data_IF_951131925187
#
_entry.id   IF_951131925187
#
_cell.length_a   1.000
_cell.length_b   1.000
_cell.length_c   1.000
_cell.angle_alpha   90.00
_cell.angle_beta   90.00
_cell.angle_gamma   90.00
#
_symmetry.space_group_name_H-M   'P 1'
#
loop_
_entity.id
_entity.type
_entity.pdbx_description
1 polymer ?
#
# COMPACT_ATOMS: atom_id res chain seq x y z
N UNK A 1 14.69 14.93 11.23
CA UNK A 1 13.18 14.36 10.79
C UNK A 1 13.54 13.17 9.61
N UNK A 2 13.18 12.23 9.92
CA UNK A 2 12.79 11.03 9.19
C UNK A 2 11.33 10.85 8.49
N UNK A 3 11.36 10.53 7.27
CA UNK A 3 10.34 10.26 6.33
C UNK A 3 10.36 9.04 5.86
N UNK A 4 8.93 8.39 6.34
CA UNK A 4 8.83 6.49 6.14
C UNK A 4 7.29 6.80 5.19
N UNK A 5 7.41 6.08 4.34
CA UNK A 5 6.51 5.68 3.38
C UNK A 5 6.04 3.79 3.62
N UNK A 6 4.91 3.94 4.30
CA UNK A 6 4.10 2.86 4.70
C UNK A 6 3.35 1.69 3.79
N UNK A 7 3.71 0.74 3.56
CA UNK A 7 2.42 0.00 2.65
C UNK A 7 1.53 -0.81 3.91
N UNK A 8 0.43 -1.00 3.18
CA UNK A 8 -0.69 -1.95 3.96
C UNK A 8 -0.80 -2.88 4.92
N UNK A 9 0.51 -3.42 4.38
CA UNK A 9 1.01 -4.94 5.40
C UNK A 9 1.21 -4.46 6.86
N UNK A 10 2.08 -3.42 6.58
CA UNK A 10 2.74 -2.82 7.55
C UNK A 10 2.13 -2.38 8.36
N UNK A 11 0.74 -1.86 7.97
CA UNK A 11 -0.15 -0.95 8.92
C UNK A 11 -1.23 -2.10 9.32
N UNK A 12 -1.51 -3.23 8.55
CA UNK A 12 -2.23 -4.29 8.52
C UNK A 12 -1.24 -5.09 10.00
N UNK A 13 -0.28 -5.76 10.16
CA UNK A 13 0.67 -5.49 10.91
C UNK A 13 0.66 -5.13 12.35
N UNK A 14 0.68 -3.91 12.18
CA UNK A 14 0.35 -2.81 13.23
C UNK A 14 -0.85 -2.99 13.88
N UNK A 15 -1.42 -2.88 13.20
CA UNK A 15 -2.95 -3.19 13.73
C UNK A 15 -3.79 -4.41 14.57
N UNK A 16 -2.67 -5.62 14.07
CA UNK A 16 -3.04 -6.73 14.74
C UNK A 16 -2.27 -6.94 15.97
N UNK A 17 -1.10 -5.63 16.01
CA UNK A 17 -0.10 -6.29 17.20
C UNK A 17 1.16 -7.18 16.70
N UNK A 18 1.28 -7.32 15.39
CA UNK A 18 2.55 -8.69 15.10
C UNK A 18 4.09 -7.69 15.61
N UNK A 19 4.16 -8.97 16.49
CA UNK A 19 5.27 -8.56 17.40
C UNK A 19 6.63 -7.88 16.60
N UNK A 20 7.06 -8.33 15.22
CA UNK A 20 8.36 -7.63 14.42
C UNK A 20 7.91 -6.19 13.83
N UNK A 21 6.52 -6.11 13.74
CA UNK A 21 6.44 -4.70 13.37
C UNK A 21 6.31 -3.52 14.31
N UNK A 22 5.85 -4.02 15.44
CA UNK A 22 5.66 -3.29 16.93
C UNK A 22 7.47 -2.94 16.87
N UNK A 23 8.34 -3.84 17.04
CA UNK A 23 9.63 -4.27 17.66
C UNK A 23 10.54 -3.23 16.52
N UNK A 24 10.22 -2.86 15.35
CA UNK A 24 10.88 -2.00 13.83
C UNK A 24 9.96 -0.98 14.34
N UNK A 25 8.94 -0.52 14.59
CA UNK A 25 7.96 1.10 15.03
C UNK A 25 8.93 1.47 16.16
N UNK A 26 9.48 0.68 17.28
CA UNK A 26 10.30 0.98 18.15
C UNK A 26 11.86 1.42 18.06
N UNK A 27 12.02 0.36 17.48
CA UNK A 27 13.84 0.76 16.75
C UNK A 27 13.93 1.81 15.41
N UNK A 28 12.71 2.49 15.02
CA UNK A 28 13.05 2.97 13.57
C UNK A 28 12.14 4.45 14.25
N UNK A 29 11.86 4.18 15.92
CA UNK A 29 11.37 5.47 16.76
C UNK A 29 10.21 6.52 16.22
N UNK A 30 9.81 5.37 14.86
CA UNK A 30 7.97 5.89 14.49
C UNK A 30 6.94 6.22 15.32
N UNK A 31 7.06 6.14 16.50
CA UNK A 31 6.56 7.06 17.60
C UNK A 31 6.93 7.95 18.07
N UNK A 32 8.24 8.81 17.75
CA UNK A 32 8.80 9.99 18.10
C UNK A 32 8.19 11.52 17.26
N UNK A 33 8.59 12.12 17.71
CA UNK A 33 7.70 13.73 17.01
C UNK A 33 8.33 14.17 16.04
N UNK A 34 9.78 13.62 15.87
CA UNK A 34 10.35 14.13 14.27
C UNK A 34 10.34 13.25 12.86
N UNK A 35 8.99 12.57 13.47
CA UNK A 35 8.68 11.34 11.69
C UNK A 35 7.68 11.97 11.37
N UNK A 36 8.17 11.79 10.25
CA UNK A 36 7.17 11.90 9.03
C UNK A 36 6.22 10.62 8.53
N UNK A 37 5.21 10.47 8.73
CA UNK A 37 4.85 8.91 8.29
C UNK A 37 3.49 9.27 7.02
N UNK A 38 4.10 9.25 5.88
CA UNK A 38 3.50 8.90 4.32
C UNK A 38 2.67 7.93 4.10
N UNK A 39 1.46 7.69 3.84
CA UNK A 39 0.81 6.63 3.53
C UNK A 39 0.28 7.19 1.62
N UNK A 40 0.13 6.22 0.51
CA UNK A 40 -0.45 6.71 -0.64
C UNK A 40 -2.11 7.01 -0.42
N UNK A 41 -2.88 7.20 -1.25
CA UNK A 41 -4.53 7.22 -1.67
C UNK A 41 -5.44 5.72 -1.50
N UNK A 42 -3.70 5.16 -2.24
CA UNK A 42 -4.23 3.41 -2.94
C UNK A 42 -4.30 2.59 -1.54
N UNK A 43 -3.52 2.91 -0.47
CA UNK A 43 -2.62 2.11 0.79
C UNK A 43 -4.10 2.77 1.67
N UNK A 44 -4.70 3.80 1.18
CA UNK A 44 -6.22 4.18 2.41
C UNK A 44 -7.15 3.42 2.39
N UNK A 45 -7.33 3.14 0.45
CA UNK A 45 -8.42 2.88 0.06
C UNK A 45 -8.24 1.14 0.30
N UNK A 46 -7.57 0.39 0.17
CA UNK A 46 -6.95 -0.92 0.57
C UNK A 46 -7.37 -1.24 1.77
N UNK A 47 -6.86 -0.13 3.05
CA UNK A 47 -7.41 -0.61 4.66
C UNK A 47 -8.83 -0.46 4.50
N UNK A 48 -9.52 0.51 3.99
CA UNK A 48 -11.16 0.64 3.90
C UNK A 48 -11.68 -0.44 3.34
N UNK A 49 -11.14 -1.20 2.21
CA UNK A 49 -11.82 -2.55 1.25
C UNK A 49 -11.53 -3.59 2.17
N UNK A 50 -10.17 -3.43 3.02
CA UNK A 50 -9.84 -4.97 3.78
C UNK A 50 -10.80 -4.82 4.63
N UNK A 51 -11.33 -3.43 5.42
CA UNK A 51 -12.00 -3.29 6.97
C UNK A 51 -13.81 -4.14 6.09
N UNK A 52 -13.88 -3.47 4.60
CA UNK A 52 -15.26 -4.17 4.37
C UNK A 52 -15.22 -5.79 4.52
N UNK A 53 -14.47 -6.11 3.57
CA UNK A 53 -14.32 -7.41 3.34
C UNK A 53 -14.37 -8.13 4.56
N UNK A 54 -13.72 -7.97 5.64
CA UNK A 54 -13.63 -8.83 6.92
C UNK A 54 -14.59 -8.12 8.03
N UNK A 55 -15.72 -7.38 7.34
CA UNK A 55 -17.15 -6.94 8.17
C UNK A 55 -16.44 -6.42 9.55
N UNK A 56 -15.68 -5.63 9.43
CA UNK A 56 -15.56 -4.64 10.67
C UNK A 56 -16.30 -4.31 11.47
N UNK A 57 -16.65 -3.82 12.59
CA UNK A 57 -17.51 -3.41 13.62
C UNK A 57 -17.76 -1.57 12.86
N UNK A 58 -18.56 -0.83 12.85
CA UNK A 58 -19.00 0.29 12.47
C UNK A 58 -17.55 1.08 13.27
N UNK A 59 -17.69 1.01 14.35
CA UNK A 59 -17.20 1.27 15.79
C UNK A 59 -15.41 0.89 15.01
N UNK A 60 -14.58 0.11 14.70
CA UNK A 60 -13.28 -0.37 14.73
C UNK A 60 -13.07 0.06 13.49
N UNK A 61 -13.74 0.57 12.09
CA UNK A 61 -13.70 0.84 10.61
C UNK A 61 -13.74 2.64 10.95
N UNK A 62 -14.21 3.04 11.91
CA UNK A 62 -14.07 4.50 11.83
C UNK A 62 -13.13 4.54 12.78
N UNK A 63 -12.56 4.22 13.86
CA UNK A 63 -11.48 3.90 14.51
C UNK A 63 -10.08 4.34 13.67
N UNK A 64 -10.12 3.12 12.70
CA UNK A 64 -8.95 2.98 11.62
C UNK A 64 -9.21 3.92 10.59
N UNK A 65 -10.05 5.07 10.50
CA UNK A 65 -10.01 5.78 9.10
C UNK A 65 -9.65 6.77 10.12
N UNK A 66 -10.19 6.91 11.14
CA UNK A 66 -9.46 8.53 11.81
C UNK A 66 -8.12 8.25 12.23
N UNK A 67 -7.47 6.75 12.61
CA UNK A 67 -6.09 6.84 12.70
C UNK A 67 -5.09 7.25 11.47
N UNK A 68 -5.48 6.39 10.28
CA UNK A 68 -5.38 6.84 8.93
C UNK A 68 -4.56 8.35 8.56
N UNK A 69 -5.87 8.88 8.98
CA UNK A 69 -5.88 10.32 8.72
C UNK A 69 -5.10 11.09 9.61
N UNK A 70 -4.19 10.64 10.19
CA UNK A 70 -3.21 11.10 11.68
C UNK A 70 -2.06 11.19 10.18
N UNK A 71 -2.08 10.45 9.01
CA UNK A 71 -0.59 10.21 8.45
C UNK A 71 -1.16 11.46 7.28
N UNK A 72 0.03 11.67 6.47
CA UNK A 72 0.51 12.78 5.42
C UNK A 72 -0.46 11.59 4.02
N UNK A 73 -0.97 12.05 3.51
CA UNK A 73 -1.46 11.15 2.74
C UNK A 73 -1.67 12.13 0.94
N UNK A 74 -0.62 10.72 0.41
CA UNK A 74 -0.02 11.64 -0.47
C UNK A 74 -1.10 11.01 -2.16
N UNK A 75 -1.72 11.81 -2.34
CA UNK A 75 -2.28 12.08 -4.06
C UNK A 75 -1.63 11.25 -5.11
N UNK A 76 -2.36 9.97 -6.12
CA UNK A 76 -1.08 9.60 -7.06
C UNK A 76 -2.26 10.09 -7.97
N UNK A 77 -1.93 11.65 -8.29
CA UNK A 77 -2.06 12.30 -9.64
C UNK A 77 -1.00 12.64 -10.40
N UNK A 78 0.52 12.80 -10.36
CA UNK A 78 1.52 13.39 -10.60
C UNK A 78 1.61 12.34 -12.21
N UNK A 79 1.64 13.15 -13.04
CA UNK A 79 1.95 12.47 -14.24
C UNK A 79 3.53 11.42 -14.34
N UNK A 80 4.36 12.15 -13.56
CA UNK A 80 5.16 11.52 -13.19
C UNK A 80 5.38 10.61 -12.86
N UNK A 81 4.50 10.10 -11.67
CA UNK A 81 4.45 8.81 -10.98
C UNK A 81 3.79 7.45 -11.32
N UNK A 82 2.57 8.47 -12.47
CA UNK A 82 2.11 7.39 -13.57
C UNK A 82 2.82 6.68 -14.43
N UNK A 83 4.13 7.31 -14.95
CA UNK A 83 4.88 7.11 -15.72
C UNK A 83 6.02 6.22 -15.18
N UNK A 84 6.42 6.32 -14.34
CA UNK A 84 7.21 5.71 -13.29
C UNK A 84 6.77 4.46 -13.04
N UNK A 85 5.33 4.44 -12.43
CA UNK A 85 4.78 3.29 -12.40
C UNK A 85 4.34 1.94 -13.53
N UNK A 86 4.08 2.96 -14.45
CA UNK A 86 3.93 1.87 -15.85
C UNK A 86 5.44 1.21 -16.10
N UNK A 87 6.02 1.97 -16.00
CA UNK A 87 7.37 1.25 -16.13
C UNK A 87 8.33 0.59 -15.69
N UNK A 88 7.62 0.45 -14.02
CA UNK A 88 8.00 -0.79 -13.33
C UNK A 88 7.15 -1.74 -13.73
N UNK A 89 5.46 -1.43 -14.06
CA UNK A 89 5.18 -2.60 -14.22
C UNK A 89 5.68 -3.39 -15.41
N UNK A 90 5.42 -2.54 -16.54
CA UNK A 90 6.12 -2.62 -17.90
C UNK A 90 7.65 -3.86 -17.39
N UNK A 91 8.19 -3.08 -16.95
CA UNK A 91 9.44 -3.58 -16.44
C UNK A 91 9.34 -5.56 -15.37
N UNK A 92 8.13 -5.39 -14.54
CA UNK A 92 8.08 -6.53 -13.96
C UNK A 92 7.00 -7.31 -15.27
N UNK A 93 6.14 -7.26 -16.27
CA UNK A 93 6.25 -7.82 -17.11
C UNK A 93 7.14 -8.91 -17.77
N UNK A 94 8.13 -7.80 -17.77
CA UNK A 94 9.42 -8.18 -18.87
C UNK A 94 8.75 -7.93 -20.05
N UNK A 95 8.16 -7.04 -20.22
CA UNK A 95 7.57 -6.51 -21.32
C UNK A 95 8.07 -4.99 -21.43
N UNK A 96 8.86 -4.74 -20.94
CA UNK A 96 9.84 -3.51 -21.05
C UNK A 96 10.84 -3.44 -22.42
N UNK A 97 10.51 -2.80 -23.54
CA UNK A 97 11.39 -3.38 -24.58
C UNK A 97 12.95 -3.20 -24.54
N UNK A 98 13.14 -1.72 -24.12
CA UNK A 98 14.50 -0.81 -24.06
C UNK A 98 14.94 -1.15 -22.46
N UNK A 99 14.48 -2.10 -21.29
CA UNK A 99 14.95 -2.80 -20.17
C UNK A 99 14.58 -4.61 -19.85
N UNK A 100 14.87 -5.14 -20.65
CA UNK A 100 14.35 -6.44 -20.73
C UNK A 100 14.55 -7.11 -19.01
N UNK A 101 14.19 -8.16 -19.02
CA UNK A 101 14.33 -8.83 -17.47
C UNK A 101 15.86 -9.53 -17.78
N UNK A 102 16.72 -9.85 -16.23
CA UNK A 102 17.62 -10.83 -16.57
C UNK A 102 17.66 -12.18 -16.88
N UNK A 103 18.10 -12.76 -17.97
CA UNK A 103 17.74 -13.73 -18.26
C UNK A 103 17.78 -15.08 -17.12
N UNK A 104 16.51 -15.84 -17.32
CA UNK A 104 16.16 -16.55 -16.38
C UNK A 104 15.26 -16.39 -15.26
N UNK A 105 14.94 -15.18 -14.93
CA UNK A 105 14.11 -13.91 -14.02
C UNK A 105 12.85 -13.85 -14.92
N UNK A 106 11.76 -14.44 -13.55
CA UNK A 106 10.18 -14.58 -13.96
C UNK A 106 9.97 -13.67 -12.83
N UNK A 107 9.18 -12.30 -13.00
CA UNK A 107 8.42 -11.70 -12.38
C UNK A 107 6.68 -12.12 -12.39
N UNK A 108 7.14 -13.30 -11.57
CA UNK A 108 5.55 -14.04 -11.64
C UNK A 108 4.52 -13.22 -10.35
N UNK A 109 3.89 -12.22 -11.34
CA UNK A 109 2.65 -11.45 -10.34
C UNK A 109 2.76 -10.57 -9.29
N UNK A 110 3.15 -9.75 -9.49
CA UNK A 110 3.08 -8.62 -8.56
C UNK A 110 1.28 -8.13 -8.36
N UNK A 111 1.18 -8.86 -7.49
CA UNK A 111 -0.58 -8.38 -6.79
C UNK A 111 -1.93 -8.25 -7.64
N UNK A 112 -1.37 -8.37 -8.50
CA UNK A 112 -2.97 -8.43 -9.29
C UNK A 112 -4.61 -9.13 -9.20
N UNK A 113 -5.00 -8.39 -7.88
CA UNK A 113 -6.23 -8.66 -7.83
C UNK A 113 -6.76 -7.64 -7.45
N UNK A 114 -7.51 -6.37 -8.44
CA UNK A 114 -8.65 -5.21 -7.93
C UNK A 114 -8.81 -5.33 -9.41
N UNK A 115 -9.31 -6.01 -10.47
CA UNK A 115 -10.33 -6.26 -11.38
C UNK A 115 -10.73 -7.27 -11.84
N UNK A 116 -11.15 -8.00 -11.30
CA UNK A 116 -12.03 -9.25 -11.57
C UNK A 116 -13.74 -9.56 -10.79
N UNK A 117 -13.62 -8.43 -10.22
CA UNK A 117 -15.09 -8.12 -9.49
C UNK A 117 -15.72 -6.94 -9.84
N UNK A 118 -15.36 -5.89 -10.82
CA UNK A 118 -16.31 -5.27 -11.44
C UNK A 118 -17.08 -5.43 -12.68
N UNK A 119 -16.83 -6.60 -13.38
CA UNK A 119 -16.86 -7.54 -14.81
C UNK A 119 -18.22 -8.32 -14.47
N UNK A 120 -18.54 -8.21 -13.37
CA UNK A 120 -19.84 -9.06 -13.26
C UNK A 120 -21.07 -8.54 -13.15
N UNK A 121 -21.15 -7.42 -12.63
CA UNK A 121 -22.34 -6.72 -12.60
C UNK A 121 -22.70 -5.75 -13.25
N UNK A 122 -22.36 -5.99 -14.74
CA UNK A 122 -22.65 -5.05 -16.08
C UNK A 122 -22.74 -6.30 -17.22
N UNK A 123 -23.85 -7.22 -17.31
CA UNK A 123 -24.17 -8.14 -18.56
C UNK A 123 -25.64 -8.24 -18.29
#
# INVERSE_FOLDING_TARGET
MKTFVLDTNVLLGHLKGEKVIMDTFENLGLNLTDVNIIISIVVFAEMKSLGKQRKWSAKKYENVNTWLRKFLIIPLESEDLLEVYAEIDAYSQGKLENKPLPFGLSSRNMGKMIYGLLQQHIS
#
